data_IF_070672247356
#
_entry.id   IF_070672247356
#
_cell.length_a   1.000
_cell.length_b   1.000
_cell.length_c   1.000
_cell.angle_alpha   90.00
_cell.angle_beta   90.00
_cell.angle_gamma   90.00
#
_symmetry.space_group_name_H-M   'P 1'
#
loop_
_entity.id
_entity.type
_entity.pdbx_description
1 polymer ?
#
# COMPACT_ATOMS: atom_id res chain seq x y z
N UNK A 1 -7.22 -7.19 -15.27
CA UNK A 1 -5.87 -6.83 -15.36
C UNK A 1 -5.06 -7.99 -14.67
N UNK A 2 -4.42 -8.31 -15.82
CA UNK A 2 -3.42 -9.76 -15.54
C UNK A 2 -2.06 -8.97 -15.41
N UNK A 3 -1.35 -9.99 -14.79
CA UNK A 3 0.16 -10.38 -14.84
C UNK A 3 1.30 -9.10 -15.56
N UNK A 4 0.91 -9.23 -16.67
CA UNK A 4 1.53 -8.53 -17.69
C UNK A 4 1.24 -7.20 -17.72
N UNK A 5 -0.07 -6.89 -17.77
CA UNK A 5 -0.53 -5.60 -18.03
C UNK A 5 -0.49 -4.77 -16.75
N UNK A 6 0.26 -5.40 -15.79
CA UNK A 6 0.83 -4.53 -14.58
C UNK A 6 2.03 -4.25 -14.54
N UNK A 7 2.96 -5.49 -15.10
CA UNK A 7 4.40 -5.41 -15.62
C UNK A 7 4.99 -4.47 -16.52
N UNK A 8 3.98 -4.10 -17.46
CA UNK A 8 4.00 -3.46 -18.99
C UNK A 8 3.66 -1.93 -18.15
N UNK A 9 3.10 -1.60 -17.23
CA UNK A 9 2.24 -0.58 -16.79
C UNK A 9 3.86 0.30 -16.42
N UNK A 10 4.41 -0.41 -15.19
CA UNK A 10 5.70 -0.47 -14.11
C UNK A 10 6.83 -0.16 -15.14
N UNK A 11 7.24 -0.85 -16.52
CA UNK A 11 8.35 -0.86 -17.65
C UNK A 11 8.12 0.66 -18.02
N UNK A 12 6.58 0.81 -18.82
CA UNK A 12 6.61 2.03 -18.92
C UNK A 12 6.67 3.75 -18.17
N UNK A 13 6.44 3.47 -16.93
CA UNK A 13 6.64 4.21 -15.84
C UNK A 13 8.07 4.39 -15.70
N UNK A 14 8.87 3.45 -15.61
CA UNK A 14 10.51 3.21 -15.84
C UNK A 14 10.74 3.93 -16.95
N UNK A 15 10.46 3.82 -18.08
CA UNK A 15 11.24 4.36 -19.61
C UNK A 15 10.90 6.02 -19.38
N UNK A 16 9.70 6.13 -18.85
CA UNK A 16 9.14 7.59 -18.85
C UNK A 16 10.43 8.37 -17.95
N UNK A 17 10.73 7.83 -16.46
CA UNK A 17 11.43 8.08 -15.67
C UNK A 17 13.04 8.45 -16.37
N UNK A 18 13.31 7.46 -16.55
CA UNK A 18 14.83 7.29 -17.61
C UNK A 18 15.34 8.21 -18.39
N UNK A 19 13.87 8.78 -19.19
CA UNK A 19 13.61 9.96 -20.26
C UNK A 19 13.75 11.73 -19.47
N UNK A 20 13.61 11.59 -18.48
CA UNK A 20 13.70 12.90 -17.52
C UNK A 20 12.33 13.19 -17.36
N UNK A 21 11.19 12.89 -17.37
CA UNK A 21 10.08 13.30 -17.95
C UNK A 21 9.26 13.15 -16.41
N UNK A 22 10.07 12.82 -15.33
CA UNK A 22 9.44 12.18 -14.03
C UNK A 22 10.21 12.85 -12.96
N UNK A 23 10.60 14.50 -12.68
CA UNK A 23 11.26 15.18 -11.67
C UNK A 23 10.95 14.87 -10.16
N UNK A 24 10.64 13.70 -9.51
CA UNK A 24 10.07 12.93 -8.35
C UNK A 24 10.23 11.60 -8.13
N UNK A 25 10.83 11.41 -6.89
CA UNK A 25 10.68 10.14 -6.68
C UNK A 25 9.80 8.69 -6.61
N UNK A 26 10.17 7.76 -7.20
CA UNK A 26 9.37 6.76 -7.72
C UNK A 26 9.77 5.96 -7.46
N UNK A 27 9.01 4.43 -6.65
CA UNK A 27 9.17 3.21 -5.97
C UNK A 27 8.49 2.24 -6.87
N UNK A 28 8.82 1.40 -7.93
CA UNK A 28 8.49 0.72 -9.13
C UNK A 28 8.38 -0.75 -7.70
N UNK A 29 7.06 -1.72 -8.22
CA UNK A 29 7.26 -3.07 -7.82
C UNK A 29 7.72 -3.91 -8.86
N UNK A 30 7.72 -5.43 -8.30
CA UNK A 30 8.44 -6.40 -8.25
C UNK A 30 8.34 -7.40 -7.51
N UNK A 31 8.25 -8.33 -8.64
CA UNK A 31 7.84 -9.94 -8.07
C UNK A 31 6.92 -10.53 -6.89
N UNK A 32 5.11 -9.03 -7.12
CA UNK A 32 4.51 -9.36 -6.16
C UNK A 32 3.12 -9.59 -6.68
N UNK A 33 3.53 -9.43 -8.03
CA UNK A 33 2.14 -9.20 -9.05
C UNK A 33 1.20 -10.16 -8.93
N UNK A 34 1.24 -11.60 -8.97
CA UNK A 34 0.41 -12.94 -8.14
C UNK A 34 -0.37 -12.87 -7.33
N UNK A 35 0.24 -12.40 -6.45
CA UNK A 35 -0.43 -12.09 -4.86
C UNK A 35 -1.21 -11.03 -4.66
N UNK A 36 -0.78 -9.63 -5.37
CA UNK A 36 -2.05 -8.89 -5.40
C UNK A 36 -3.01 -9.11 -6.15
N UNK A 37 -3.08 -9.59 -7.61
CA UNK A 37 -3.81 -10.01 -7.95
C UNK A 37 -4.78 -11.12 -7.40
N UNK A 38 -4.46 -12.09 -6.78
CA UNK A 38 -4.91 -12.91 -5.68
C UNK A 38 -5.66 -12.03 -5.05
N UNK A 39 -5.05 -11.74 -3.89
CA UNK A 39 -5.59 -10.82 -3.12
C UNK A 39 -6.82 -9.66 -3.03
N UNK A 40 -6.92 -9.06 -4.25
CA UNK A 40 -7.67 -8.14 -5.16
C UNK A 40 -9.17 -8.63 -5.21
N UNK A 41 -8.95 -9.74 -5.63
CA UNK A 41 -9.89 -10.55 -5.77
C UNK A 41 -11.10 -10.64 -5.02
N UNK A 42 -10.64 -9.91 -3.58
CA UNK A 42 -11.15 -10.16 -2.38
C UNK A 42 -12.09 -8.87 -2.12
N UNK A 43 -11.22 -7.79 -2.51
CA UNK A 43 -11.35 -6.55 -2.24
C UNK A 43 -12.95 -5.88 -2.75
N UNK A 44 -13.88 -5.52 -2.31
CA UNK A 44 -14.62 -5.27 -3.02
C UNK A 44 -14.68 -3.50 -3.28
N UNK A 45 -15.50 -3.21 -4.17
CA UNK A 45 -15.72 -1.75 -5.17
C UNK A 45 -15.77 -0.86 -3.70
N UNK A 46 -16.37 -0.62 -2.54
CA UNK A 46 -16.41 0.60 -1.38
C UNK A 46 -15.27 -0.21 -0.22
N UNK A 47 -15.03 -1.00 -0.42
CA UNK A 47 -13.69 -1.11 0.71
C UNK A 47 -12.65 -0.43 0.26
N UNK A 48 -12.27 0.48 1.18
CA UNK A 48 -10.67 1.16 1.13
C UNK A 48 -8.96 0.46 1.16
N UNK A 49 -8.82 1.23 0.21
CA UNK A 49 -7.00 0.83 0.20
C UNK A 49 -6.42 2.23 0.81
N UNK A 50 -5.16 1.82 2.10
CA UNK A 50 -4.45 2.70 1.93
C UNK A 50 -3.20 1.94 1.65
N UNK A 51 -1.90 2.50 1.37
CA UNK A 51 -0.65 1.91 1.09
C UNK A 51 0.26 2.97 1.62
N UNK A 52 1.71 2.71 1.65
CA UNK A 52 3.19 3.53 1.47
C UNK A 52 3.04 4.19 0.45
N UNK A 53 4.84 4.24 0.19
CA UNK A 53 4.51 5.10 -1.22
C UNK A 53 4.73 4.33 -2.90
N UNK A 54 4.62 2.72 -2.32
CA UNK A 54 4.75 2.15 -3.58
C UNK A 54 3.15 1.55 -3.79
N UNK A 55 2.46 2.28 -4.37
CA UNK A 55 0.88 1.97 -4.71
C UNK A 55 0.41 1.77 -5.80
N UNK A 56 0.86 1.50 -7.30
CA UNK A 56 0.75 1.61 -8.49
C UNK A 56 0.42 0.46 -8.45
N UNK A 57 0.31 -0.68 -8.42
CA UNK A 57 -0.08 -1.67 -8.80
C UNK A 57 -1.71 -2.12 -8.14
N UNK A 58 -1.44 -1.19 -6.32
CA UNK A 58 -3.06 -1.20 -5.64
C UNK A 58 -3.85 -0.73 -6.71
N UNK A 59 -3.60 0.94 -7.00
CA UNK A 59 -4.45 2.12 -7.84
C UNK A 59 -5.02 0.90 -8.94
N UNK A 60 -4.18 0.09 -9.95
CA UNK A 60 -4.33 -0.32 -10.85
C UNK A 60 -5.46 -1.03 -10.83
N UNK A 61 -5.21 -2.33 -9.72
CA UNK A 61 -6.13 -3.20 -9.01
C UNK A 61 -7.43 -2.78 -8.65
N UNK A 62 -7.60 -1.34 -8.26
CA UNK A 62 -8.61 -1.11 -8.16
C UNK A 62 -9.51 -0.42 -8.39
N UNK A 63 -9.22 -0.51 -9.98
CA UNK A 63 -9.54 0.20 -11.06
C UNK A 63 -9.56 1.71 -11.69
N UNK A 64 -8.29 1.83 -10.75
CA UNK A 64 -7.44 3.37 -11.26
C UNK A 64 -7.53 3.18 -13.02
N UNK A 65 -8.11 4.25 -14.10
CA UNK A 65 -7.42 3.86 -15.27
C UNK A 65 -5.77 4.18 -15.43
N UNK A 66 -4.85 3.61 -16.23
CA UNK A 66 -3.73 3.15 -16.61
C UNK A 66 -3.31 5.02 -16.95
N UNK A 67 -4.15 5.53 -17.69
CA UNK A 67 -3.64 7.05 -18.32
C UNK A 67 -4.33 8.24 -17.38
N UNK A 68 -4.76 7.34 -16.41
CA UNK A 68 -4.77 8.53 -15.40
C UNK A 68 -4.00 8.34 -13.93
N UNK A 69 -3.82 7.30 -13.73
CA UNK A 69 -1.69 6.88 -13.01
C UNK A 69 -1.28 7.34 -13.54
N UNK A 70 -0.97 7.40 -15.14
CA UNK A 70 0.74 7.58 -15.39
C UNK A 70 -0.01 9.10 -15.27
N UNK A 71 -0.52 9.66 -15.53
CA UNK A 71 -0.68 11.43 -15.48
C UNK A 71 0.04 11.68 -14.00
N UNK A 72 -1.07 11.48 -12.89
CA UNK A 72 -0.52 11.90 -11.60
C UNK A 72 0.66 11.46 -11.41
N UNK A 73 1.36 9.84 -11.80
CA UNK A 73 2.63 10.15 -11.43
C UNK A 73 3.79 11.06 -12.79
N UNK A 74 3.35 11.37 -13.68
CA UNK A 74 4.28 12.36 -13.92
C UNK A 74 4.21 13.47 -13.61
N UNK A 75 3.06 13.86 -13.25
CA UNK A 75 3.06 15.23 -12.28
C UNK A 75 3.37 15.36 -11.23
N UNK A 76 3.86 14.06 -10.86
CA UNK A 76 5.35 14.35 -9.43
C UNK A 76 4.53 13.34 -8.14
N UNK A 77 3.39 12.92 -8.44
CA UNK A 77 2.50 12.31 -6.95
C UNK A 77 2.77 10.68 -6.81
N UNK A 78 3.76 10.35 -7.58
CA UNK A 78 3.69 8.37 -7.38
C UNK A 78 3.89 7.90 -6.18
N UNK A 79 4.27 8.78 -4.89
CA UNK A 79 4.27 8.25 -3.98
C UNK A 79 3.13 9.05 -2.75
N UNK A 80 2.36 9.86 -3.19
CA UNK A 80 1.38 10.40 -2.69
C UNK A 80 0.07 10.14 -3.24
N UNK A 81 -0.33 9.14 -3.68
CA UNK A 81 -1.33 9.20 -4.69
C UNK A 81 -3.04 9.24 -3.91
N UNK A 82 -3.72 9.86 -4.61
CA UNK A 82 -4.88 9.80 -3.86
C UNK A 82 -6.08 9.49 -4.47
N UNK A 83 -7.01 9.01 -4.77
CA UNK A 83 -8.25 8.06 -5.49
C UNK A 83 -9.42 8.06 -4.58
N UNK A 84 -10.22 9.54 -4.15
CA UNK A 84 -11.29 9.05 -3.42
C UNK A 84 -11.99 8.68 -4.12
N UNK A 85 -12.22 8.94 -5.62
CA UNK A 85 -13.33 8.04 -6.35
C UNK A 85 -13.10 6.27 -6.19
N UNK A 86 -12.03 5.55 -6.20
CA UNK A 86 -11.58 4.20 -6.15
C UNK A 86 -11.78 3.88 -4.66
N UNK A 87 -11.55 5.01 -3.53
CA UNK A 87 -11.53 4.35 -2.23
C UNK A 87 -10.17 3.82 -1.88
N UNK A 88 -8.92 4.80 -2.53
CA UNK A 88 -7.59 4.33 -2.11
C UNK A 88 -6.70 5.80 -1.72
N UNK A 89 -5.69 5.52 -1.23
CA UNK A 89 -5.10 6.50 -0.61
C UNK A 89 -3.98 6.11 -0.12
N UNK A 90 -2.54 6.93 -0.84
CA UNK A 90 -1.17 6.43 -0.21
C UNK A 90 -0.06 7.85 0.23
N UNK A 91 0.49 7.14 1.22
CA UNK A 91 1.32 8.16 1.71
C UNK A 91 3.14 8.24 1.41
N UNK A 92 3.67 8.92 1.69
CA UNK A 92 5.33 8.93 1.30
C UNK A 92 5.81 9.09 2.96
N UNK A 93 4.81 9.78 4.17
CA UNK A 93 5.20 9.05 5.31
C UNK A 93 5.04 7.89 5.88
N UNK A 94 6.34 7.54 6.46
CA UNK A 94 6.25 6.12 6.91
C UNK A 94 5.45 5.97 8.22
N UNK A 95 4.79 4.89 8.37
CA UNK A 95 4.09 4.69 9.11
C UNK A 95 2.55 5.82 9.30
N UNK A 96 2.62 7.00 8.87
CA UNK A 96 1.61 7.74 8.42
C UNK A 96 0.03 7.16 8.21
N UNK A 97 0.05 6.39 7.18
CA UNK A 97 -1.26 5.96 6.77
C UNK A 97 -1.72 5.02 7.76
N UNK A 98 -1.01 4.61 8.86
CA UNK A 98 -1.48 3.57 10.08
C UNK A 98 -2.79 4.14 10.31
N UNK A 99 -2.48 5.43 11.39
CA UNK A 99 -3.20 5.92 12.45
C UNK A 99 -4.86 6.82 11.08
N UNK A 100 -4.34 6.79 10.06
CA UNK A 100 -5.71 7.14 9.38
C UNK A 100 -6.52 6.42 8.70
N UNK A 101 -5.39 4.91 8.67
CA UNK A 101 -6.75 3.83 8.48
C UNK A 101 -7.36 3.54 9.40
N UNK A 102 -6.69 3.50 10.50
CA UNK A 102 -7.56 3.01 11.50
C UNK A 102 -8.75 4.07 12.33
N UNK A 103 -8.44 5.20 11.92
CA UNK A 103 -9.74 6.37 12.08
C UNK A 103 -10.63 6.55 11.23
N UNK A 104 -10.24 5.60 9.78
CA UNK A 104 -11.33 5.50 8.94
C UNK A 104 -11.88 4.09 9.22
N UNK A 105 -11.20 3.18 9.75
CA UNK A 105 -12.05 1.61 9.83
C UNK A 105 -12.88 1.52 11.10
N UNK A 106 -12.79 2.72 12.42
CA UNK A 106 -13.18 3.42 13.54
C UNK A 106 -14.42 3.73 13.03
N UNK A 107 -14.44 4.60 12.05
CA UNK A 107 -15.91 5.16 11.61
C UNK A 107 -16.89 4.38 11.02
N UNK A 108 -16.17 3.90 10.04
CA UNK A 108 -16.76 2.29 9.35
C UNK A 108 -17.58 1.64 10.17
N UNK A 109 -16.73 1.21 11.27
CA UNK A 109 -17.39 0.14 12.70
C UNK A 109 -18.73 1.29 13.60
N UNK A 110 -18.52 2.79 13.53
CA UNK A 110 -19.24 3.02 14.56
C UNK A 110 -20.90 3.50 13.39
N UNK A 111 -20.88 3.65 12.62
CA UNK A 111 -21.69 3.64 11.25
C UNK A 111 -22.25 2.08 10.77
N UNK A 112 -21.86 1.25 11.35
CA UNK A 112 -21.99 -0.30 10.84
C UNK A 112 -22.70 -0.71 9.65
N UNK A 113 -21.48 -0.38 9.30
CA UNK A 113 -20.85 -0.39 7.40
C UNK A 113 -20.24 -1.51 7.10
N UNK A 114 -20.38 -2.22 6.24
CA UNK A 114 -19.96 -3.57 6.16
C UNK A 114 -18.92 -3.65 5.11
N UNK A 115 -18.17 -2.14 4.61
CA UNK A 115 -16.99 -2.23 3.98
C UNK A 115 -15.98 -2.13 5.20
N UNK A 116 -14.74 -2.70 4.38
CA UNK A 116 -13.25 -3.52 5.36
C UNK A 116 -12.22 -1.72 4.88
N UNK A 117 -11.33 -1.89 5.46
CA UNK A 117 -9.77 -1.19 5.22
C UNK A 117 -8.93 -2.05 4.98
N UNK A 118 -7.77 -1.73 3.92
CA UNK A 118 -7.13 -2.67 4.05
C UNK A 118 -5.74 -1.87 3.97
N UNK A 119 -4.79 -1.97 4.57
CA UNK A 119 -3.58 -1.41 4.52
C UNK A 119 -2.30 -1.95 4.49
N UNK A 120 -1.65 -1.44 3.67
CA UNK A 120 -0.53 -2.23 2.59
C UNK A 120 0.62 -1.29 3.08
N UNK A 121 1.75 -1.87 3.84
CA UNK A 121 2.82 -1.33 5.02
C UNK A 121 4.11 -2.55 4.61
N UNK A 122 5.11 -1.80 4.35
CA UNK A 122 6.35 -2.64 4.59
C UNK A 122 6.81 -2.99 5.43
N UNK A 123 7.74 -4.01 5.59
CA UNK A 123 8.28 -4.76 6.36
C UNK A 123 9.00 -3.93 7.51
N UNK A 124 9.96 -3.09 7.21
CA UNK A 124 10.07 -2.09 8.41
C UNK A 124 9.59 -1.28 9.34
N UNK A 125 8.15 -0.88 8.60
CA UNK A 125 7.22 -0.04 9.30
C UNK A 125 6.30 -0.99 9.72
N UNK A 126 6.46 -1.80 9.79
CA UNK A 126 5.34 -3.03 10.41
C UNK A 126 6.08 -3.06 11.98
N UNK A 127 7.66 -2.72 12.30
CA UNK A 127 7.65 -3.06 13.16
C UNK A 127 8.66 -1.90 14.20
N UNK A 128 7.55 -0.72 13.29
CA UNK A 128 7.93 0.93 14.00
C UNK A 128 6.80 0.87 15.74
N UNK A 129 6.71 1.78 16.45
CA UNK A 129 5.94 1.87 17.76
C UNK A 129 4.59 2.36 17.31
N UNK A 130 4.19 2.91 16.32
CA UNK A 130 2.89 3.42 15.20
C UNK A 130 2.20 2.35 14.78
N UNK A 131 2.62 1.21 14.20
CA UNK A 131 2.35 0.19 13.86
C UNK A 131 1.96 -0.76 14.95
N UNK A 132 2.62 -1.09 15.99
CA UNK A 132 2.15 -1.68 17.00
C UNK A 132 1.23 -1.35 17.98
N UNK A 133 0.70 -0.12 18.09
CA UNK A 133 -0.17 0.65 19.01
C UNK A 133 -1.27 0.63 17.60
N UNK A 134 -1.07 0.64 16.35
CA UNK A 134 -2.33 0.91 15.70
C UNK A 134 -3.26 -0.66 15.15
N UNK A 135 -1.82 -1.87 15.69
CA UNK A 135 -2.80 -2.66 15.21
C UNK A 135 -3.38 -3.59 16.36
N UNK A 136 -2.79 -3.12 17.58
CA UNK A 136 -2.90 -3.45 19.21
C UNK A 136 -4.28 -2.66 19.16
N UNK A 137 -4.71 -1.25 19.12
CA UNK A 137 -5.65 -0.60 19.21
C UNK A 137 -6.68 -1.40 17.93
N UNK A 138 -6.35 -1.43 17.04
CA UNK A 138 -7.54 -2.53 16.03
C UNK A 138 -8.08 -3.60 16.38
N UNK A 139 -6.88 -4.43 16.98
CA UNK A 139 -7.69 -5.95 17.64
C UNK A 139 -8.75 -5.76 18.83
N UNK A 140 -8.01 -5.08 19.97
CA UNK A 140 -8.66 -4.40 21.49
C UNK A 140 -10.04 -4.09 20.45
N UNK A 141 -10.45 -3.24 19.52
CA UNK A 141 -11.87 -2.67 19.11
C UNK A 141 -11.88 -3.48 17.99
N UNK A 142 -11.76 -4.74 17.71
CA UNK A 142 -12.49 -5.22 16.29
C UNK A 142 -12.78 -4.34 15.77
N UNK A 143 -11.83 -3.91 15.09
CA UNK A 143 -12.14 -3.06 13.38
C UNK A 143 -12.11 -3.74 12.49
N UNK A 144 -13.11 -3.38 11.16
CA UNK A 144 -13.04 -3.91 10.23
C UNK A 144 -11.71 -3.30 9.31
N UNK A 145 -10.49 -3.68 9.56
CA UNK A 145 -9.25 -3.28 9.05
C UNK A 145 -8.48 -4.51 9.16
N UNK A 146 -7.62 -4.15 7.58
CA UNK A 146 -6.36 -5.71 7.89
C UNK A 146 -5.18 -4.94 7.07
N UNK A 147 -4.30 -5.55 7.87
CA UNK A 147 -2.98 -4.87 7.58
C UNK A 147 -2.37 -6.25 6.67
N UNK A 148 -1.61 -5.82 5.85
CA UNK A 148 -0.85 -6.16 4.80
C UNK A 148 0.75 -5.88 4.93
N UNK A 149 1.67 -6.96 5.17
CA UNK A 149 2.70 -6.54 5.60
C UNK A 149 3.67 -6.95 4.05
N UNK A 150 3.55 -5.81 3.27
CA UNK A 150 4.78 -6.76 2.04
C UNK A 150 6.44 -6.45 2.52
N UNK A 151 6.79 -8.07 2.64
CA UNK A 151 8.03 -8.26 3.19
C UNK A 151 8.90 -8.55 1.87
N UNK A 152 10.05 -7.44 1.77
CA UNK A 152 11.03 -7.97 0.74
C UNK A 152 11.95 -7.92 1.61
N UNK A 153 12.44 -7.67 3.05
CA UNK A 153 13.73 -8.00 3.66
C UNK A 153 14.14 -6.35 3.47
N UNK A 154 13.48 -5.62 3.23
CA UNK A 154 14.28 -4.30 3.37
C UNK A 154 13.54 -2.95 3.23
N UNK A 155 14.14 -1.99 3.54
CA UNK A 155 13.71 -0.67 3.49
C UNK A 155 14.68 0.27 2.79
N UNK A 156 14.02 0.51 1.38
CA UNK A 156 15.21 1.55 0.39
C UNK A 156 16.36 0.40 0.17
N UNK A 157 16.95 0.24 0.66
CA UNK A 157 18.76 -0.04 0.70
C UNK A 157 18.78 -0.66 2.00
N UNK A 158 18.12 -0.53 2.80
CA UNK A 158 18.59 -1.37 4.77
C UNK A 158 17.43 -2.19 4.58
N UNK A 159 18.42 -3.13 5.26
CA UNK A 159 17.94 -4.82 5.61
C UNK A 159 17.22 -4.10 7.21
N UNK A 160 15.88 -5.11 6.69
CA UNK A 160 14.91 -4.80 8.29
C UNK A 160 15.16 -5.91 9.47
N UNK A 161 15.56 -6.89 9.23
CA UNK A 161 16.23 -7.77 9.92
C UNK A 161 17.22 -7.29 10.85
N UNK A 162 18.19 -6.98 10.04
CA UNK A 162 19.71 -6.51 10.24
C UNK A 162 19.23 -5.51 11.72
N UNK A 163 18.38 -4.63 11.25
CA UNK A 163 17.90 -3.36 11.95
C UNK A 163 17.40 -3.38 13.02
N UNK A 164 16.58 -4.52 12.99
CA UNK A 164 15.72 -4.75 14.15
C UNK A 164 16.07 -5.85 14.87
N UNK A 165 17.56 -6.34 14.85
CA UNK A 165 17.94 -7.66 15.57
C UNK A 165 16.82 -8.96 15.36
N UNK A 166 16.20 -8.67 14.35
CA UNK A 166 15.00 -10.15 14.38
C UNK A 166 15.47 -11.54 13.35
N UNK A 167 14.82 -12.19 13.76
CA UNK A 167 14.86 -13.72 13.18
C UNK A 167 13.76 -13.76 11.98
N UNK A 168 12.39 -13.10 12.51
CA UNK A 168 11.36 -13.26 12.11
C UNK A 168 10.40 -11.55 12.44
N UNK A 169 9.67 -11.11 11.70
CA UNK A 169 8.75 -10.22 11.69
C UNK A 169 7.63 -10.55 12.83
N UNK A 170 7.57 -9.37 13.91
CA UNK A 170 6.57 -9.77 15.01
C UNK A 170 5.08 -10.38 14.28
N UNK A 171 4.60 -9.82 13.26
CA UNK A 171 3.51 -10.22 13.15
C UNK A 171 3.55 -10.96 11.81
N UNK A 172 4.74 -11.86 11.51
CA UNK A 172 4.63 -13.03 10.24
C UNK A 172 3.97 -13.75 10.94
N UNK A 173 3.17 -14.48 9.77
CA UNK A 173 2.25 -15.65 10.29
C UNK A 173 3.18 -17.02 10.37
N UNK A 174 2.57 -17.67 11.35
CA UNK A 174 3.27 -18.73 11.47
C UNK A 174 2.82 -20.15 10.40
#
# INVERSE_FOLDING_TARGET
>A
MNKKDLIDFENDIAKTFNAGKIRSPIHLYSNNEDFLIKFFRRVKKNDWIFCSWRSHYQCLLKGVPPKTLKKEIIDGKSISLCFPKYKIYSSAIVGGILPISLGLALSLKRKKSKNKVFCFIGDMTSETGIAHETIKYSMSKKLPIHFIIEDNTKSVCTDTRKTWSLKKLTYEKK
#
